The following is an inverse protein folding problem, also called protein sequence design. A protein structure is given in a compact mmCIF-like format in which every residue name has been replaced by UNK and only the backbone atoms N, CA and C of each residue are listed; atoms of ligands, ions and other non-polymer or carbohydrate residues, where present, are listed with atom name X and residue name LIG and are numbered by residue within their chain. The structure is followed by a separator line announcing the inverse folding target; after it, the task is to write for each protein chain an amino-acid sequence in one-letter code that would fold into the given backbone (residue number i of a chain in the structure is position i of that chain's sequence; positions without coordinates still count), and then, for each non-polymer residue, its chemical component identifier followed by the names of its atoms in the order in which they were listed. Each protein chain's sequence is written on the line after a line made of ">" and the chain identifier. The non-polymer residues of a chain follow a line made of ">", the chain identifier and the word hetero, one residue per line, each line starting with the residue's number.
data_IF_793353893185
#
_entry.id   IF_793353893185
#
_cell.length_a   1.000
_cell.length_b   1.000
_cell.length_c   1.000
_cell.angle_alpha   90.00
_cell.angle_beta   90.00
_cell.angle_gamma   90.00
#
_symmetry.space_group_name_H-M   'P 1'
#
loop_
_entity.id
_entity.type
_entity.pdbx_description
1 polymer ?
#
# COMPACT_ATOMS: atom_id res chain seq x y z
N UNK A 1 17.13 -4.02 12.74
CA UNK A 1 15.48 -4.39 12.85
C UNK A 1 15.12 -2.95 12.63
N UNK A 2 14.13 -3.00 12.07
CA UNK A 2 13.26 -1.86 11.75
C UNK A 2 12.52 -1.36 12.66
N UNK A 3 12.77 -0.29 13.33
CA UNK A 3 12.10 0.41 14.68
C UNK A 3 10.34 0.64 14.11
N UNK A 4 9.10 -0.01 15.10
CA UNK A 4 7.85 0.43 14.48
C UNK A 4 7.83 2.18 13.92
N UNK A 5 8.46 3.22 14.47
CA UNK A 5 8.33 4.51 13.91
C UNK A 5 8.95 4.78 12.56
N UNK A 6 10.04 4.04 12.46
CA UNK A 6 10.69 3.81 11.03
C UNK A 6 9.68 3.05 9.90
N UNK A 7 8.80 2.01 10.51
CA UNK A 7 8.23 1.78 9.57
C UNK A 7 7.08 2.38 9.38
N UNK A 8 6.40 3.43 10.12
CA UNK A 8 4.99 4.68 10.49
C UNK A 8 5.87 5.34 9.17
N UNK A 9 7.31 5.79 9.36
CA UNK A 9 7.74 7.00 8.69
C UNK A 9 7.37 6.44 7.00
N UNK A 10 8.25 5.28 6.78
CA UNK A 10 8.20 4.69 5.30
C UNK A 10 7.20 4.66 4.81
N UNK A 11 5.83 3.78 5.36
CA UNK A 11 4.64 4.09 5.27
C UNK A 11 3.42 5.19 4.86
N UNK A 12 4.06 6.38 5.49
CA UNK A 12 4.17 7.90 5.62
C UNK A 12 4.38 8.30 3.73
N UNK A 13 5.60 7.94 3.83
CA UNK A 13 6.50 8.71 2.44
C UNK A 13 5.86 7.52 1.39
N UNK A 14 5.71 6.70 1.21
CA UNK A 14 5.40 5.53 0.38
C UNK A 14 3.56 6.20 -0.35
N UNK A 15 2.91 6.59 1.18
CA UNK A 15 1.43 6.97 0.75
C UNK A 15 1.68 8.63 -0.25
N UNK A 16 2.67 9.39 0.40
CA UNK A 16 2.80 10.69 -0.09
C UNK A 16 3.35 10.52 -1.86
N UNK A 17 4.37 9.64 -1.90
CA UNK A 17 4.67 8.70 -2.97
C UNK A 17 3.54 8.51 -4.35
N UNK A 18 2.24 7.85 -3.50
CA UNK A 18 0.86 7.12 -4.04
C UNK A 18 0.05 8.15 -4.12
N UNK A 19 0.44 9.21 -3.68
CA UNK A 19 -1.18 10.37 -3.80
C UNK A 19 -0.55 11.26 -4.72
N UNK A 20 1.07 11.40 -5.02
CA UNK A 20 1.46 12.70 -6.09
C UNK A 20 1.35 11.77 -7.22
N UNK A 21 1.58 10.15 -7.59
CA UNK A 21 1.81 9.64 -8.46
C UNK A 21 0.41 9.11 -9.32
N UNK A 22 -0.32 9.02 -7.99
CA UNK A 22 -2.38 8.65 -8.76
C UNK A 22 -2.66 9.13 -7.66
N UNK A 23 -3.26 10.38 -8.62
CA UNK A 23 -3.89 11.46 -7.26
C UNK A 23 -5.45 11.30 -7.16
N UNK A 24 -6.05 11.60 -6.36
CA UNK A 24 -7.93 10.75 -5.91
C UNK A 24 -8.69 11.93 -6.96
N UNK A 25 -8.19 12.78 -7.57
CA UNK A 25 -9.06 13.57 -8.54
C UNK A 25 -10.00 12.49 -9.43
N UNK A 26 -10.82 13.51 -9.51
CA UNK A 26 -12.00 13.05 -10.41
C UNK A 26 -11.63 12.70 -11.55
N UNK A 27 -10.89 13.31 -12.46
CA UNK A 27 -10.71 12.90 -13.75
C UNK A 27 -9.69 11.50 -13.49
N UNK A 28 -9.18 11.28 -12.88
CA UNK A 28 -8.10 10.49 -12.78
C UNK A 28 -8.47 9.23 -12.06
N UNK A 29 -9.46 9.20 -11.39
CA UNK A 29 -10.65 8.04 -11.09
C UNK A 29 -11.22 7.47 -12.81
N UNK A 30 -11.44 8.17 -13.67
CA UNK A 30 -11.54 7.77 -14.97
C UNK A 30 -10.51 7.26 -15.84
N UNK A 31 -9.37 7.51 -15.23
CA UNK A 31 -8.13 7.11 -16.38
C UNK A 31 -7.84 6.23 -15.60
N UNK A 32 -7.83 5.74 -14.44
CA UNK A 32 -7.15 4.58 -13.52
C UNK A 32 -8.06 3.58 -13.34
N UNK A 33 -9.25 3.66 -13.49
CA UNK A 33 -10.47 3.04 -12.81
C UNK A 33 -10.13 1.55 -13.43
N UNK A 34 -9.52 1.27 -14.92
CA UNK A 34 -9.43 0.28 -15.45
C UNK A 34 -8.19 -0.55 -15.23
N UNK A 35 -6.88 0.07 -14.97
CA UNK A 35 -5.56 -0.14 -14.87
C UNK A 35 -5.49 -0.21 -13.48
N UNK A 36 -6.47 -0.45 -12.36
CA UNK A 36 -5.70 -0.56 -10.99
C UNK A 36 -4.58 -0.87 -10.27
N UNK A 37 -4.29 0.81 -10.39
CA UNK A 37 -2.15 0.96 -10.38
C UNK A 37 -1.75 0.54 -8.63
N UNK A 38 -2.81 0.55 -8.14
CA UNK A 38 -2.21 -0.06 -6.48
C UNK A 38 -1.86 -1.57 -6.78
N UNK A 39 -3.29 -2.47 -7.01
CA UNK A 39 -2.60 -3.65 -7.26
C UNK A 39 -1.51 -4.08 -8.15
N UNK A 40 -0.91 -3.25 -9.19
CA UNK A 40 0.26 -3.44 -9.75
C UNK A 40 1.58 -3.39 -8.53
N UNK A 41 1.58 -2.09 -7.98
CA UNK A 41 2.35 -1.72 -6.89
C UNK A 41 2.35 -3.02 -5.81
N UNK A 42 1.32 -3.36 -5.49
CA UNK A 42 1.46 -4.56 -4.60
C UNK A 42 1.78 -5.99 -5.22
N UNK A 43 1.68 -6.25 -6.00
CA UNK A 43 2.29 -7.01 -6.55
C UNK A 43 3.92 -7.26 -6.57
N UNK A 44 4.35 -6.21 -7.18
CA UNK A 44 5.33 -5.64 -7.02
C UNK A 44 6.38 -5.62 -6.06
N UNK A 45 5.83 -5.22 -4.89
CA UNK A 45 6.45 -5.22 -3.70
C UNK A 45 6.20 -6.40 -3.34
N UNK A 46 5.42 -7.50 -3.11
CA UNK A 46 5.04 -8.76 -2.78
C UNK A 46 6.77 -9.51 -3.46
N UNK A 47 7.10 -9.42 -4.72
CA UNK A 47 7.86 -9.94 -5.38
C UNK A 47 9.16 -9.66 -4.75
N UNK A 48 9.65 -8.57 -4.52
CA UNK A 48 10.55 -7.85 -3.88
C UNK A 48 10.23 -8.79 -2.62
N UNK A 49 9.34 -8.59 -1.57
CA UNK A 49 9.56 -9.09 -0.26
C UNK A 49 10.01 -10.67 -0.60
N UNK A 50 9.47 -11.30 -1.05
CA UNK A 50 9.84 -12.54 -1.58
C UNK A 50 10.99 -13.29 -1.87
N UNK A 51 11.64 -12.30 -2.95
CA UNK A 51 13.14 -12.15 -2.90
C UNK A 51 13.88 -12.09 -2.03
N UNK A 52 13.77 -10.49 -1.46
CA UNK A 52 14.21 -10.37 -0.26
C UNK A 52 14.36 -11.27 1.16
N UNK A 53 13.22 -12.59 1.15
CA UNK A 53 13.38 -12.98 2.23
C UNK A 53 14.25 -14.56 1.86
N UNK A 54 14.23 -15.06 0.51
CA UNK A 54 14.95 -15.85 -0.20
C UNK A 54 16.91 -15.60 -0.12
N UNK A 55 16.53 -14.60 -0.07
CA UNK A 55 18.10 -14.27 -0.34
C UNK A 55 18.64 -14.27 0.62
N UNK A 56 19.38 -14.62 1.59
CA UNK A 56 20.45 -14.78 3.09
C UNK A 56 20.62 -13.58 3.71
N UNK A 57 20.17 -12.40 3.10
CA UNK A 57 20.91 -10.91 2.86
C UNK A 57 19.77 -10.28 3.96
N UNK A 58 19.19 -10.61 5.19
CA UNK A 58 19.20 -9.64 6.01
C UNK A 58 17.47 -9.25 6.32
N UNK A 59 16.66 -9.40 6.80
CA UNK A 59 15.33 -8.84 7.61
C UNK A 59 15.10 -7.36 6.82
N UNK A 60 16.47 -6.62 7.21
CA UNK A 60 15.74 -5.41 6.81
C UNK A 60 14.93 -4.80 5.49
N UNK A 61 15.55 -5.31 4.26
CA UNK A 61 15.28 -5.43 3.08
C UNK A 61 13.63 -5.69 3.08
N UNK A 62 13.48 -6.91 3.35
CA UNK A 62 12.20 -7.30 3.74
C UNK A 62 10.99 -6.83 4.14
N UNK A 63 11.56 -6.13 5.37
CA UNK A 63 10.59 -5.69 6.60
C UNK A 63 10.26 -3.72 5.54
N UNK A 64 11.27 -3.83 4.90
CA UNK A 64 10.95 -1.94 4.31
C UNK A 64 9.81 -2.23 3.32
N UNK A 65 9.71 -3.57 2.12
CA UNK A 65 8.74 -4.52 1.56
C UNK A 65 7.13 -4.19 2.00
N UNK A 66 7.46 -5.24 3.39
CA UNK A 66 6.41 -5.19 4.32
C UNK A 66 5.50 -3.92 4.83
N UNK A 67 6.53 -2.73 5.21
CA UNK A 67 6.28 -1.81 4.99
C UNK A 67 5.27 -0.90 3.68
N UNK A 68 5.73 -0.56 2.94
CA UNK A 68 5.10 -0.72 1.77
C UNK A 68 3.97 -0.83 1.22
N UNK A 69 3.99 -2.45 1.26
CA UNK A 69 2.68 -3.12 1.41
C UNK A 69 1.47 -2.45 2.30
N UNK A 70 1.79 -2.37 3.25
CA UNK A 70 1.15 -1.76 4.34
C UNK A 70 0.48 -0.52 4.24
N UNK A 71 1.35 0.15 3.38
CA UNK A 71 1.04 1.47 3.12
C UNK A 71 -0.59 1.82 1.48
N UNK A 72 -0.39 0.07 1.27
CA UNK A 72 -1.07 0.13 -0.42
C UNK A 72 -2.27 -0.29 0.66
N UNK A 73 -2.09 -1.40 0.86
CA UNK A 73 -3.18 -2.35 2.22
C UNK A 73 -4.23 -0.97 2.72
N UNK A 74 -3.68 0.06 3.66
CA UNK A 74 -4.26 0.97 4.14
C UNK A 74 -4.92 1.71 3.26
N UNK A 75 -4.23 2.38 2.15
CA UNK A 75 -4.92 3.15 0.89
C UNK A 75 -6.40 2.25 0.73
N UNK A 76 -6.31 1.07 0.41
CA UNK A 76 -7.05 0.33 -0.31
C UNK A 76 -8.55 0.49 0.81
N UNK A 77 -7.89 0.03 1.79
CA UNK A 77 -9.27 -0.13 3.00
C UNK A 77 -9.57 1.82 3.19
N UNK A 78 -9.04 2.20 2.90
CA UNK A 78 -9.90 3.79 3.07
C UNK A 78 -10.74 4.13 1.87
N UNK A 79 -10.20 3.33 0.80
CA UNK A 79 -11.35 3.75 -0.45
C UNK A 79 -12.57 2.66 -0.21
N UNK A 80 -12.42 1.33 0.66
CA UNK A 80 -13.49 0.56 0.54
C UNK A 80 -14.55 1.02 1.97
N UNK A 81 -13.70 1.62 3.05
CA UNK A 81 -14.19 2.09 4.02
C UNK A 81 -14.56 3.60 3.95
N UNK A 82 -14.33 4.26 2.87
CA UNK A 82 -15.44 5.43 2.78
C UNK A 82 -16.42 4.77 1.57
N UNK A 83 -16.62 3.18 1.65
CA UNK A 83 -17.53 2.64 1.29
C UNK A 83 -19.17 3.13 2.20
N UNK A 84 -19.75 4.00 2.43
CA UNK A 84 -20.97 3.93 3.24
C UNK A 84 -21.62 2.17 3.97
N UNK A 85 -21.47 1.61 2.79
CA UNK A 85 -22.37 0.03 2.89
C UNK A 85 -21.57 -1.21 3.22
N UNK A 86 -20.40 -0.93 3.71
CA UNK A 86 -19.81 -1.94 5.36
C UNK A 86 -20.16 -0.46 6.34
N UNK A 87 -20.27 0.16 6.87
CA UNK A 87 -20.86 0.70 7.99
C UNK A 87 -22.71 0.57 8.14
N UNK A 88 -23.08 0.27 7.43
CA UNK A 88 -24.57 -0.03 6.83
C UNK A 88 -24.80 -1.65 7.62
N UNK A 89 -23.62 -2.05 7.37
CA UNK A 89 -23.99 -4.14 7.35
C UNK A 89 -23.23 -4.32 8.81
N UNK A 90 -23.37 -3.59 9.57
CA UNK A 90 -23.29 -4.41 11.11
C UNK A 90 -21.94 -4.51 11.48
N UNK A 91 -21.11 -4.79 10.89
CA UNK A 91 -19.87 -5.70 11.26
C UNK A 91 -18.82 -5.27 11.75
N UNK A 92 -19.05 -4.46 12.67
CA UNK A 92 -17.46 -3.78 13.89
C UNK A 92 -17.43 -4.70 15.33
#
# INVERSE_FOLDING_TARGET
>A
MLRQHQVLELMAHERQYQDKTWPRDARRRVMYGFLAPHLILLRTYLEKAEAAWTSSNGNLAGLQQVGKIAAIALRALEETEGSEELIEKGLR
#
